data_IF_054449134862
#
_entry.id   IF_054449134862
#
_cell.length_a   1.000
_cell.length_b   1.000
_cell.length_c   1.000
_cell.angle_alpha   90.00
_cell.angle_beta   90.00
_cell.angle_gamma   90.00
#
_symmetry.space_group_name_H-M   'P 1'
#
loop_
_entity.id
_entity.type
_entity.pdbx_description
1 polymer ?
#
# COMPACT_ATOMS: atom_id res chain seq x y z
N UNK A 1 -99.22 66.24 -3.39
CA UNK A 1 -97.54 66.36 -4.87
C UNK A 1 -96.47 65.34 -4.11
N UNK A 2 -96.39 66.10 -2.94
CA UNK A 2 -95.03 65.47 -2.13
C UNK A 2 -94.81 64.19 -1.83
N UNK A 3 -96.01 64.01 -1.24
CA UNK A 3 -96.19 62.38 -1.01
C UNK A 3 -96.12 61.47 -2.17
N UNK A 4 -96.31 61.11 -3.12
CA UNK A 4 -96.21 60.46 -4.58
C UNK A 4 -95.16 60.87 -5.07
N UNK A 5 -94.45 61.63 -4.72
CA UNK A 5 -92.59 61.59 -5.08
C UNK A 5 -92.13 61.06 -4.44
N UNK A 6 -91.87 60.83 -2.69
CA UNK A 6 -91.78 60.12 -1.83
C UNK A 6 -91.76 58.71 -2.05
N UNK A 7 -93.13 58.18 -2.23
CA UNK A 7 -94.04 56.85 -2.73
C UNK A 7 -92.66 56.65 -4.10
N UNK A 8 -93.12 56.98 -4.59
CA UNK A 8 -92.04 56.72 -6.24
C UNK A 8 -90.64 56.64 -5.94
N UNK A 9 -90.56 57.65 -5.23
CA UNK A 9 -88.82 57.41 -4.61
C UNK A 9 -88.16 55.31 -3.81
N UNK A 10 -89.26 56.09 -2.86
CA UNK A 10 -88.80 54.43 -2.10
C UNK A 10 -89.07 53.37 -2.84
N UNK A 11 -90.08 53.26 -3.68
CA UNK A 11 -90.29 52.18 -4.34
C UNK A 11 -89.10 51.96 -5.35
N UNK A 12 -88.66 52.79 -6.24
CA UNK A 12 -87.31 52.77 -6.81
C UNK A 12 -86.47 51.96 -6.28
N UNK A 13 -85.41 52.33 -4.86
CA UNK A 13 -85.33 51.74 -4.33
C UNK A 13 -85.27 51.01 -3.69
N UNK A 14 -86.99 50.23 -3.12
CA UNK A 14 -87.14 48.94 -3.03
C UNK A 14 -86.63 47.96 -4.36
N UNK A 15 -87.01 48.35 -5.10
CA UNK A 15 -86.91 47.61 -6.48
C UNK A 15 -85.22 47.26 -7.19
N UNK A 16 -84.92 48.52 -6.60
CA UNK A 16 -83.38 48.56 -6.86
C UNK A 16 -82.84 47.44 -6.13
N UNK A 17 -82.94 47.56 -4.76
CA UNK A 17 -82.45 46.73 -3.89
C UNK A 17 -82.82 44.77 -3.55
N UNK A 18 -83.92 45.31 -4.36
CA UNK A 18 -84.45 43.74 -4.75
C UNK A 18 -83.91 43.16 -5.86
N UNK A 19 -83.74 43.91 -7.47
CA UNK A 19 -82.84 43.00 -7.77
C UNK A 19 -81.43 43.12 -7.75
N UNK A 20 -80.59 43.90 -7.46
CA UNK A 20 -79.27 43.53 -6.57
C UNK A 20 -79.37 42.38 -5.32
N UNK A 21 -80.34 41.95 -4.86
CA UNK A 21 -80.11 40.81 -3.63
C UNK A 21 -81.02 39.41 -4.66
N UNK A 22 -81.40 39.59 -5.78
CA UNK A 22 -82.03 38.35 -6.76
C UNK A 22 -80.42 38.48 -7.90
N UNK A 23 -79.89 39.32 -8.14
CA UNK A 23 -78.44 39.40 -8.69
C UNK A 23 -77.41 38.13 -8.00
N UNK A 24 -76.98 38.72 -6.52
CA UNK A 24 -76.31 38.34 -5.19
C UNK A 24 -76.84 37.08 -5.45
N UNK A 25 -77.72 36.21 -5.14
CA UNK A 25 -78.49 34.95 -5.00
C UNK A 25 -77.81 34.35 -6.52
N UNK A 26 -78.60 34.96 -7.66
CA UNK A 26 -78.54 34.11 -8.88
C UNK A 26 -76.21 33.57 -8.80
N UNK A 27 -75.61 35.01 -8.45
CA UNK A 27 -74.03 34.77 -8.72
C UNK A 27 -73.36 33.69 -7.50
N UNK A 28 -74.41 34.04 -6.18
CA UNK A 28 -73.98 32.53 -4.97
C UNK A 28 -74.14 31.44 -6.00
N UNK A 29 -75.31 31.05 -6.25
CA UNK A 29 -76.01 29.99 -6.57
C UNK A 29 -74.74 29.30 -7.85
N UNK A 30 -74.53 30.02 -8.58
CA UNK A 30 -73.69 29.84 -10.04
C UNK A 30 -72.04 29.77 -9.25
N UNK A 31 -71.59 30.53 -8.24
CA UNK A 31 -70.28 30.25 -7.56
C UNK A 31 -70.64 28.78 -6.75
N UNK A 32 -71.23 28.14 -5.84
CA UNK A 32 -71.40 27.10 -5.59
C UNK A 32 -71.81 26.68 -6.55
N UNK A 33 -72.26 26.24 -7.46
CA UNK A 33 -72.65 25.25 -8.12
C UNK A 33 -71.00 25.10 -9.17
N UNK A 34 -70.49 25.95 -9.40
CA UNK A 34 -68.77 26.02 -9.97
C UNK A 34 -68.27 24.92 -9.12
N UNK A 35 -68.18 25.84 -8.01
CA UNK A 35 -67.14 24.88 -7.08
C UNK A 35 -67.57 23.52 -6.29
N UNK A 36 -68.92 23.06 -5.68
CA UNK A 36 -69.37 21.90 -5.19
C UNK A 36 -69.17 20.55 -6.04
N UNK A 37 -69.26 20.67 -7.08
CA UNK A 37 -68.73 19.39 -7.61
C UNK A 37 -67.93 19.03 -8.22
N UNK A 38 -66.71 20.31 -9.00
CA UNK A 38 -65.14 19.75 -8.63
C UNK A 38 -64.52 19.29 -7.52
N UNK A 39 -64.43 20.44 -6.50
CA UNK A 39 -64.54 20.17 -5.33
C UNK A 39 -64.89 18.51 -4.44
N UNK A 40 -65.88 18.21 -4.40
CA UNK A 40 -66.44 16.59 -4.44
C UNK A 40 -65.50 15.65 -5.02
N UNK A 41 -65.52 15.89 -6.89
CA UNK A 41 -64.67 15.08 -7.36
C UNK A 41 -62.93 15.03 -6.92
N UNK A 42 -62.39 16.32 -6.12
CA UNK A 42 -61.41 16.14 -6.33
C UNK A 42 -61.06 15.42 -4.36
N UNK A 43 -62.36 15.49 -3.14
CA UNK A 43 -62.46 15.13 -2.20
C UNK A 43 -62.56 13.14 -2.68
N UNK A 44 -63.04 13.00 -3.72
CA UNK A 44 -63.05 11.60 -4.19
C UNK A 44 -62.06 10.65 -4.35
N UNK A 45 -61.26 11.93 -5.60
CA UNK A 45 -59.95 11.73 -6.17
C UNK A 45 -58.52 11.48 -4.64
N UNK A 46 -58.84 12.03 -3.64
CA UNK A 46 -58.00 12.28 -2.68
C UNK A 46 -58.45 10.88 -2.07
N UNK A 47 -59.46 10.48 -1.70
CA UNK A 47 -59.93 9.29 -1.08
C UNK A 47 -59.65 7.95 -2.04
N UNK A 48 -59.45 8.17 -2.99
CA UNK A 48 -58.77 7.14 -3.54
C UNK A 48 -57.59 6.91 -3.70
N UNK A 49 -56.62 7.60 -3.56
CA UNK A 49 -55.38 7.71 -3.27
C UNK A 49 -55.22 7.12 -1.95
N UNK A 50 -55.34 7.92 -0.83
CA UNK A 50 -55.54 6.74 0.35
C UNK A 50 -55.38 5.68 0.47
N UNK A 51 -57.31 5.60 0.05
CA UNK A 51 -57.43 3.90 0.07
C UNK A 51 -56.02 3.07 -0.55
N UNK A 52 -56.29 3.40 -2.24
CA UNK A 52 -55.10 2.92 -2.26
C UNK A 52 -53.57 2.64 -1.77
N UNK A 53 -53.16 3.15 -0.91
CA UNK A 53 -51.97 3.67 -0.02
C UNK A 53 -51.80 2.13 0.43
N UNK A 54 -53.51 2.43 1.46
CA UNK A 54 -53.85 1.62 2.33
C UNK A 54 -53.54 0.31 2.15
N UNK A 55 -54.69 0.04 1.08
CA UNK A 55 -54.93 -1.69 0.91
C UNK A 55 -53.46 -2.21 0.27
N UNK A 56 -52.65 -1.35 -0.62
CA UNK A 56 -51.61 -1.73 -0.75
C UNK A 56 -50.47 -2.05 -0.16
N UNK A 57 -50.33 -1.40 1.53
CA UNK A 57 -49.63 -1.09 2.32
C UNK A 57 -48.76 0.05 2.23
N UNK A 58 -48.59 0.31 1.38
CA UNK A 58 -47.45 1.07 0.25
C UNK A 58 -47.22 2.27 1.70
N UNK A 59 -46.19 3.06 1.57
CA UNK A 59 -46.04 4.63 2.34
C UNK A 59 -46.02 5.75 0.80
N UNK A 60 -47.00 6.55 1.73
CA UNK A 60 -47.65 7.88 0.84
C UNK A 60 -45.55 8.37 0.48
N UNK A 61 -45.79 8.58 -0.46
CA UNK A 61 -43.91 9.00 -0.72
C UNK A 61 -44.31 10.88 -0.98
N UNK A 62 -45.44 11.43 -1.71
CA UNK A 62 -45.67 12.73 -1.82
C UNK A 62 -47.04 13.06 -1.09
N UNK A 63 -46.51 14.50 -0.74
CA UNK A 63 -47.69 15.28 -0.14
C UNK A 63 -48.84 15.37 -0.65
N UNK A 64 -50.10 15.30 -0.23
CA UNK A 64 -51.45 15.36 -0.68
C UNK A 64 -51.97 16.74 -0.23
N UNK A 65 -51.96 17.64 -1.69
CA UNK A 65 -53.06 18.71 -1.58
C UNK A 65 -54.38 18.82 -1.90
N UNK A 66 -54.63 19.53 -1.05
CA UNK A 66 -56.16 19.99 -1.48
C UNK A 66 -55.97 21.20 -1.63
N UNK A 67 -56.73 21.97 -2.87
CA UNK A 67 -56.92 23.63 -3.33
C UNK A 67 -57.80 23.90 -3.47
N UNK A 68 -58.78 24.38 -2.77
CA UNK A 68 -60.27 24.47 -3.24
C UNK A 68 -60.89 23.46 -3.93
N UNK A 69 -60.78 23.60 -5.63
CA UNK A 69 -61.13 22.71 -6.18
C UNK A 69 -60.37 21.44 -6.88
N UNK A 70 -58.90 21.47 -6.48
CA UNK A 70 -58.11 20.99 -7.22
C UNK A 70 -57.04 20.36 -6.12
N UNK A 71 -57.21 18.96 -6.56
CA UNK A 71 -56.40 17.69 -6.01
C UNK A 71 -55.20 17.47 -6.71
N UNK A 72 -54.22 17.38 -6.01
CA UNK A 72 -52.93 17.17 -6.63
C UNK A 72 -51.87 16.71 -5.89
N UNK A 73 -50.44 15.70 -6.56
CA UNK A 73 -49.21 15.18 -5.37
C UNK A 73 -48.22 16.25 -5.64
N UNK A 74 -47.66 16.86 -4.36
CA UNK A 74 -46.58 17.97 -4.69
C UNK A 74 -45.23 17.14 -4.78
N UNK A 75 -44.74 16.86 -5.89
CA UNK A 75 -43.52 16.03 -6.19
C UNK A 75 -42.31 16.82 -5.29
N UNK A 76 -42.64 18.16 -4.79
CA UNK A 76 -40.82 18.50 -4.26
C UNK A 76 -40.94 18.73 -2.73
N UNK A 77 -42.21 17.81 -1.91
CA UNK A 77 -42.40 17.23 -0.71
C UNK A 77 -42.77 16.16 -0.75
N UNK A 78 -41.42 15.47 -0.03
CA UNK A 78 -41.45 13.89 0.22
C UNK A 78 -42.18 13.56 2.13
N UNK A 79 -42.84 12.88 2.17
CA UNK A 79 -43.33 12.76 3.22
C UNK A 79 -42.84 11.50 3.99
N UNK A 80 -41.74 10.73 3.00
CA UNK A 80 -40.97 9.66 3.64
C UNK A 80 -39.34 10.46 3.14
N UNK A 81 -38.35 10.11 4.37
CA UNK A 81 -37.08 9.53 3.95
C UNK A 81 -36.48 9.02 2.28
N UNK A 82 -35.50 9.77 1.52
CA UNK A 82 -34.93 8.43 0.40
C UNK A 82 -34.55 8.04 1.39
N UNK A 83 -34.24 6.56 1.42
CA UNK A 83 -33.45 5.99 1.76
C UNK A 83 -31.78 6.18 1.62
N UNK A 84 -31.20 6.26 2.56
CA UNK A 84 -29.93 6.54 2.62
C UNK A 84 -29.41 5.92 0.84
N UNK A 85 -28.44 6.28 0.40
CA UNK A 85 -27.46 5.99 -0.64
C UNK A 85 -27.06 4.53 -0.20
N UNK A 86 -26.43 3.75 -0.60
CA UNK A 86 -25.64 2.32 -0.28
C UNK A 86 -24.26 2.78 -0.36
N UNK A 87 -23.64 2.24 0.99
CA UNK A 87 -22.76 3.08 1.31
C UNK A 87 -21.51 2.46 0.24
N UNK A 88 -20.60 3.42 0.30
CA UNK A 88 -19.57 3.50 -0.73
C UNK A 88 -18.79 1.47 -0.68
N UNK A 89 -18.84 0.54 -1.91
CA UNK A 89 -17.94 -0.39 -1.66
C UNK A 89 -16.19 -0.03 -1.38
N UNK A 90 -15.79 -0.91 -0.37
CA UNK A 90 -14.47 -0.41 -0.19
C UNK A 90 -13.32 -0.93 -0.60
N UNK A 91 -11.99 -0.20 -0.92
CA UNK A 91 -11.52 -0.39 -1.55
C UNK A 91 -10.70 -1.99 -1.85
N UNK A 92 -10.70 -2.35 -2.97
CA UNK A 92 -10.05 -3.16 -3.55
C UNK A 92 -8.53 -3.39 -4.20
N UNK A 93 -7.56 -4.07 -3.73
CA UNK A 93 -6.47 -4.06 -4.64
C UNK A 93 -6.74 -4.96 -6.14
N UNK A 94 -6.70 -4.80 -6.97
CA UNK A 94 -6.37 -5.59 -8.13
C UNK A 94 -5.01 -6.18 -8.41
N UNK A 95 -4.62 -7.31 -8.94
CA UNK A 95 -2.69 -7.41 -9.21
C UNK A 95 -2.56 -6.92 -10.52
N UNK A 96 -1.49 -6.21 -10.25
CA UNK A 96 -1.49 -5.62 -11.47
C UNK A 96 0.23 -6.28 -12.09
N UNK A 97 0.02 -7.09 -13.21
CA UNK A 97 0.77 -7.96 -14.15
C UNK A 97 1.34 -8.80 -13.61
N UNK A 98 2.78 -8.95 -12.80
CA UNK A 98 3.27 -10.14 -12.09
C UNK A 98 3.44 -9.77 -10.67
N UNK A 99 3.08 -8.74 -9.84
CA UNK A 99 3.07 -8.09 -8.59
C UNK A 99 1.48 -8.62 -8.09
N UNK A 100 1.78 -9.28 -7.41
CA UNK A 100 0.43 -10.11 -6.27
C UNK A 100 0.13 -8.94 -5.51
N UNK A 101 -1.34 -8.86 -5.54
CA UNK A 101 -1.89 -8.28 -3.90
C UNK A 101 -1.67 -8.25 -2.50
N UNK A 102 -1.60 -7.24 -1.47
CA UNK A 102 -1.45 -7.44 -0.30
C UNK A 102 -1.96 -8.60 0.21
N UNK A 103 -3.00 -8.66 0.06
CA UNK A 103 -3.48 -10.04 0.86
C UNK A 103 -2.67 -10.93 -0.10
N UNK A 104 -2.58 -11.61 -1.41
CA UNK A 104 -1.96 -12.78 -1.71
C UNK A 104 -0.22 -12.86 -1.35
N UNK A 105 0.45 -11.59 -1.11
CA UNK A 105 1.56 -11.80 -0.41
C UNK A 105 1.31 -11.86 1.34
N UNK A 106 0.24 -11.84 2.05
CA UNK A 106 -0.54 -11.91 3.55
C UNK A 106 -0.03 -13.37 3.41
N UNK A 107 -0.80 -14.57 2.13
CA UNK A 107 -1.29 -15.67 1.91
C UNK A 107 0.21 -16.39 1.89
N UNK A 108 1.12 -15.72 1.39
CA UNK A 108 2.71 -16.51 1.26
C UNK A 108 3.46 -16.35 2.13
N UNK A 109 3.07 -15.50 3.08
CA UNK A 109 4.01 -14.84 4.20
C UNK A 109 3.59 -15.85 4.97
N UNK A 110 1.98 -16.36 5.43
CA UNK A 110 1.52 -17.31 6.26
C UNK A 110 2.10 -19.02 6.12
N UNK A 111 1.97 -19.20 4.84
CA UNK A 111 2.53 -20.67 4.39
C UNK A 111 3.89 -20.87 4.46
N UNK A 112 4.95 -19.48 4.21
CA UNK A 112 5.80 -19.80 4.26
C UNK A 112 6.66 -19.68 5.85
N UNK A 113 5.76 -18.98 6.91
CA UNK A 113 5.94 -19.07 8.29
C UNK A 113 5.50 -20.80 9.15
N UNK A 114 4.46 -21.29 8.13
CA UNK A 114 4.18 -22.79 8.67
C UNK A 114 5.51 -23.39 7.99
N UNK A 115 6.28 -23.79 6.94
CA UNK A 115 6.61 -24.39 6.47
C UNK A 115 8.18 -24.03 7.15
N UNK A 116 8.56 -22.74 7.32
CA UNK A 116 10.29 -22.27 7.83
C UNK A 116 10.43 -21.13 8.35
N UNK A 117 9.64 -21.15 9.90
CA UNK A 117 9.39 -20.34 10.69
C UNK A 117 11.03 -19.56 11.34
N UNK A 118 12.18 -20.12 10.79
CA UNK A 118 13.39 -19.68 10.82
C UNK A 118 13.59 -18.22 10.03
N UNK A 119 12.76 -18.18 8.94
CA UNK A 119 13.06 -17.40 8.14
C UNK A 119 13.85 -17.67 6.73
N UNK A 120 14.22 -19.06 6.93
CA UNK A 120 15.43 -19.58 6.30
C UNK A 120 14.69 -21.06 5.48
N UNK A 121 14.90 -21.45 4.18
CA UNK A 121 14.38 -22.56 3.74
C UNK A 121 15.50 -23.46 3.22
N UNK A 122 15.58 -24.72 2.67
CA UNK A 122 16.56 -25.09 1.56
C UNK A 122 16.23 -24.70 -0.21
N UNK A 123 17.04 -24.63 -0.98
CA UNK A 123 16.78 -24.36 -1.69
C UNK A 123 15.94 -25.47 -2.52
N UNK A 124 16.14 -26.48 -2.28
CA UNK A 124 15.17 -27.77 -3.17
C UNK A 124 13.93 -28.04 -2.11
N UNK A 125 14.02 -27.48 -0.97
CA UNK A 125 12.53 -27.17 -0.06
C UNK A 125 11.94 -26.29 -1.14
N UNK A 126 12.02 -24.90 -1.04
CA UNK A 126 11.79 -23.90 -1.53
C UNK A 126 11.13 -23.83 -3.17
N UNK A 127 12.15 -25.02 -3.83
CA UNK A 127 11.84 -25.09 -5.46
C UNK A 127 10.64 -26.25 -5.38
N UNK A 128 10.47 -26.96 -4.33
CA UNK A 128 9.42 -27.87 -4.35
C UNK A 128 8.22 -27.04 -3.90
N UNK A 129 7.91 -25.85 -3.22
CA UNK A 129 7.08 -25.13 -2.32
C UNK A 129 6.71 -24.34 -3.29
N UNK A 130 7.52 -23.44 -4.25
CA UNK A 130 7.10 -23.25 -5.27
C UNK A 130 5.87 -23.93 -6.36
N UNK A 131 6.85 -24.90 -6.35
CA UNK A 131 5.86 -26.15 -7.55
C UNK A 131 4.67 -25.88 -6.65
N UNK A 132 4.29 -26.52 -5.23
CA UNK A 132 2.91 -26.97 -4.98
C UNK A 132 2.13 -25.77 -4.81
N UNK A 133 2.85 -24.12 -4.75
CA UNK A 133 1.66 -23.09 -4.49
C UNK A 133 0.92 -23.36 -5.45
N UNK A 134 1.98 -23.65 -7.14
CA UNK A 134 1.08 -23.30 -8.22
C UNK A 134 0.07 -24.00 -8.50
N UNK A 135 0.24 -25.46 -7.96
CA UNK A 135 -0.70 -26.47 -7.92
C UNK A 135 -2.35 -26.09 -7.18
N UNK A 136 -1.96 -25.90 -5.65
CA UNK A 136 -2.81 -25.73 -4.94
C UNK A 136 -3.65 -24.05 -5.19
N UNK A 137 -2.99 -23.22 -6.05
CA UNK A 137 -3.72 -22.41 -6.93
C UNK A 137 -4.17 -22.13 -7.63
N UNK A 138 -3.91 -23.34 -8.82
CA UNK A 138 -4.82 -23.51 -9.42
C UNK A 138 -6.60 -23.65 -9.50
N UNK A 139 -6.94 -22.67 -10.00
CA UNK A 139 -8.59 -22.73 -9.55
C UNK A 139 -8.67 -21.61 -8.66
N UNK A 140 -7.83 -21.12 -7.55
CA UNK A 140 -8.44 -20.52 -6.45
C UNK A 140 -8.05 -18.81 -6.90
N UNK A 141 -7.54 -17.95 -8.34
CA UNK A 141 -7.02 -16.95 -8.17
C UNK A 141 -6.01 -16.42 -7.16
N UNK A 142 -5.45 -17.25 -6.29
CA UNK A 142 -4.68 -16.70 -5.51
C UNK A 142 -3.01 -16.40 -5.69
N UNK A 143 -3.03 -16.15 -6.80
CA UNK A 143 -1.50 -15.98 -7.50
C UNK A 143 -1.52 -15.10 -8.86
N UNK A 144 -0.94 -14.10 -9.14
CA UNK A 144 -0.94 -13.45 -10.11
C UNK A 144 -0.61 -14.39 -11.16
N UNK A 145 -0.85 -14.41 -12.88
CA UNK A 145 -0.75 -14.63 -14.14
C UNK A 145 0.38 -15.11 -14.37
N UNK A 146 1.28 -14.40 -13.79
CA UNK A 146 2.97 -14.74 -14.68
C UNK A 146 3.03 -15.99 -13.60
N UNK A 147 3.22 -16.24 -12.32
CA UNK A 147 3.26 -17.11 -11.76
C UNK A 147 2.60 -18.35 -11.91
N UNK A 148 2.14 -18.68 -11.89
CA UNK A 148 0.68 -19.32 -12.39
C UNK A 148 1.75 -20.53 -13.82
N UNK A 149 1.73 -19.13 -15.04
CA UNK A 149 2.22 -19.46 -16.22
C UNK A 149 3.84 -19.98 -16.27
N UNK A 150 4.67 -19.85 -15.19
CA UNK A 150 5.73 -20.09 -15.46
C UNK A 150 6.11 -21.58 -15.03
N UNK A 151 7.22 -21.75 -16.33
CA UNK A 151 8.05 -22.85 -16.55
C UNK A 151 8.81 -23.31 -16.03
N UNK A 152 9.55 -24.29 -15.89
CA UNK A 152 10.36 -25.47 -15.07
C UNK A 152 12.11 -24.19 -14.65
N UNK A 153 11.99 -23.61 -16.16
CA UNK A 153 13.56 -22.95 -16.33
C UNK A 153 13.89 -21.55 -15.62
N UNK A 154 12.27 -20.88 -15.50
CA UNK A 154 12.19 -19.74 -14.98
C UNK A 154 12.31 -20.04 -13.52
N UNK A 155 11.83 -20.92 -12.41
CA UNK A 155 11.77 -21.24 -11.49
C UNK A 155 13.10 -22.00 -10.87
N UNK A 156 13.36 -22.56 -11.53
CA UNK A 156 15.05 -23.14 -11.31
C UNK A 156 16.42 -21.77 -11.20
N UNK A 157 15.70 -20.83 -12.12
CA UNK A 157 16.38 -18.89 -12.35
C UNK A 157 15.96 -18.52 -10.68
N UNK A 158 14.74 -18.45 -10.07
CA UNK A 158 13.99 -17.88 -9.61
C UNK A 158 14.87 -18.62 -8.03
N UNK A 159 14.89 -19.61 -7.88
CA UNK A 159 15.68 -20.55 -6.72
C UNK A 159 17.06 -20.11 -6.63
N UNK A 160 17.76 -20.44 -7.90
CA UNK A 160 19.33 -19.68 -8.13
C UNK A 160 19.32 -18.44 -7.39
N UNK A 161 18.51 -17.29 -7.98
CA UNK A 161 18.80 -15.86 -7.88
C UNK A 161 18.66 -15.59 -6.45
N UNK A 162 17.63 -16.74 -5.63
CA UNK A 162 17.87 -16.14 -4.23
C UNK A 162 18.81 -17.08 -3.02
N UNK A 163 19.58 -18.20 -3.58
CA UNK A 163 20.06 -18.78 -3.35
C UNK A 163 21.27 -18.33 -2.25
N UNK A 164 21.98 -18.85 -1.71
CA UNK A 164 23.19 -18.57 -0.87
C UNK A 164 24.33 -19.23 -1.15
N UNK A 165 25.76 -18.81 -0.46
CA UNK A 165 26.47 -20.04 -0.69
C UNK A 165 26.32 -21.54 -0.14
N UNK A 166 25.29 -21.30 0.68
CA UNK A 166 24.85 -22.29 1.77
C UNK A 166 23.75 -23.64 1.51
N UNK A 167 23.23 -23.41 0.16
CA UNK A 167 22.09 -23.65 -0.91
C UNK A 167 20.74 -23.25 -0.03
N UNK A 168 20.83 -22.18 0.89
CA UNK A 168 19.65 -21.89 1.89
C UNK A 168 19.18 -20.41 0.88
N UNK A 169 17.53 -20.19 1.03
CA UNK A 169 17.21 -19.06 0.97
C UNK A 169 16.04 -18.47 2.14
N UNK A 170 16.89 -16.87 1.93
CA UNK A 170 15.87 -16.50 2.97
C UNK A 170 14.99 -16.13 1.85
N UNK A 171 13.61 -16.43 2.55
CA UNK A 171 12.65 -16.21 2.28
C UNK A 171 11.39 -14.96 2.29
N UNK A 172 12.22 -14.25 3.65
CA UNK A 172 11.34 -12.49 3.73
C UNK A 172 12.24 -12.05 2.27
N UNK A 173 13.60 -12.70 1.82
CA UNK A 173 13.88 -11.36 0.66
C UNK A 173 13.11 -11.69 -0.88
N UNK A 174 12.74 -13.04 -0.56
CA UNK A 174 11.55 -13.54 -1.85
C UNK A 174 10.41 -12.78 -1.76
N UNK A 175 9.96 -12.68 -0.24
CA UNK A 175 8.48 -12.06 -0.41
C UNK A 175 8.79 -10.45 -0.60
N UNK A 176 10.13 -10.00 -0.38
CA UNK A 176 10.28 -8.06 -0.67
C UNK A 176 10.71 -7.68 -2.28
N UNK A 177 11.06 -9.11 -2.75
CA UNK A 177 11.32 -9.00 -3.86
C UNK A 177 9.78 -9.40 -4.88
N UNK A 178 8.72 -10.30 -4.35
CA UNK A 178 7.51 -10.72 -4.83
C UNK A 178 6.69 -9.26 -4.68
N UNK A 179 6.63 -8.60 -3.62
CA UNK A 179 6.28 -7.02 -2.72
C UNK A 179 6.23 -5.96 -4.30
N UNK A 180 7.65 -5.94 -5.11
CA UNK A 180 7.94 -5.14 -5.70
C UNK A 180 6.71 -4.14 -7.00
N UNK A 181 6.69 -3.04 -7.34
CA UNK A 181 7.16 -2.32 -7.06
C UNK A 181 6.91 -1.56 -5.45
N UNK A 182 8.02 -1.33 -4.63
CA UNK A 182 7.99 -0.50 -3.72
C UNK A 182 9.59 0.64 -3.77
N UNK A 183 9.16 2.06 -3.30
CA UNK A 183 9.71 2.65 -3.09
C UNK A 183 11.85 2.57 -2.98
N UNK A 184 12.53 2.21 -3.86
CA UNK A 184 13.90 2.35 -3.10
C UNK A 184 14.31 3.03 -2.13
N UNK A 185 14.97 3.39 -1.14
CA UNK A 185 15.28 4.47 0.00
C UNK A 185 17.26 4.62 -0.72
N UNK A 186 17.02 6.12 -0.64
CA UNK A 186 18.86 6.06 -0.49
C UNK A 186 19.43 6.20 1.05
N UNK A 187 20.79 5.68 1.02
CA UNK A 187 21.02 5.45 2.74
C UNK A 187 20.84 6.81 3.56
N UNK A 188 20.79 7.74 2.64
CA UNK A 188 20.48 9.27 3.68
C UNK A 188 18.89 9.03 4.22
N UNK A 189 17.78 8.42 3.79
CA UNK A 189 16.75 8.12 4.15
C UNK A 189 16.66 6.49 4.75
N UNK A 190 17.24 5.91 4.44
CA UNK A 190 17.89 4.86 6.06
C UNK A 190 18.37 5.35 7.37
N UNK A 191 18.83 5.84 7.19
CA UNK A 191 19.76 6.43 8.50
C UNK A 191 18.85 7.51 8.86
N UNK A 192 18.01 8.50 8.49
CA UNK A 192 16.98 9.34 8.55
C UNK A 192 15.60 8.27 9.26
N UNK A 193 15.59 7.46 8.90
CA UNK A 193 14.02 6.13 9.37
C UNK A 193 14.64 5.56 10.75
N UNK A 194 16.29 5.25 10.64
CA UNK A 194 17.09 4.72 11.77
C UNK A 194 16.73 5.29 12.99
N UNK A 195 16.64 6.73 12.70
CA UNK A 195 17.07 7.64 13.80
C UNK A 195 15.88 7.83 14.80
N UNK A 196 14.33 7.92 13.87
CA UNK A 196 12.69 7.92 13.81
C UNK A 196 13.03 6.85 14.94
N UNK A 197 13.47 5.67 14.17
CA UNK A 197 13.32 4.33 15.05
C UNK A 197 13.55 4.51 16.87
N UNK A 198 15.05 4.66 16.65
CA UNK A 198 15.54 5.24 17.98
C UNK A 198 14.91 5.78 18.21
N UNK A 199 14.30 7.14 18.49
CA UNK A 199 13.56 7.78 19.21
C UNK A 199 12.21 7.44 19.45
N UNK A 200 11.41 6.65 19.25
CA UNK A 200 10.50 5.57 19.35
C UNK A 200 10.15 4.68 20.15
N UNK A 201 11.97 4.03 20.08
CA UNK A 201 12.40 3.16 20.90
C UNK A 201 12.76 3.84 21.94
N UNK A 202 12.01 4.19 23.03
CA UNK A 202 12.18 4.81 24.55
C UNK A 202 13.17 4.09 25.67
N UNK A 203 13.54 2.58 25.03
CA UNK A 203 14.16 1.63 26.07
C UNK A 203 15.61 1.44 25.45
N UNK A 204 15.65 1.85 24.27
CA UNK A 204 17.08 1.88 23.44
C UNK A 204 17.42 -0.11 23.47
N UNK A 205 16.57 -0.79 23.13
CA UNK A 205 16.18 -2.25 23.51
C UNK A 205 16.49 -2.67 21.87
N UNK A 206 16.35 -1.93 20.62
CA UNK A 206 16.43 -2.44 19.69
C UNK A 206 15.12 -2.80 18.77
N UNK A 207 14.13 -2.49 20.01
CA UNK A 207 12.99 -3.37 19.20
C UNK A 207 11.68 -2.40 19.44
N UNK A 208 11.13 -2.33 18.05
CA UNK A 208 10.41 -1.67 18.54
C UNK A 208 8.01 -2.49 18.47
N UNK A 209 7.18 -2.05 18.88
CA UNK A 209 5.88 -2.88 18.52
C UNK A 209 4.94 -1.96 17.32
N UNK A 210 4.09 -2.43 17.01
CA UNK A 210 3.24 -2.36 16.18
C UNK A 210 2.60 -0.67 16.25
N UNK A 211 2.27 0.14 17.01
CA UNK A 211 1.87 1.15 17.48
C UNK A 211 2.63 2.05 16.79
N UNK A 212 3.90 1.35 17.72
CA UNK A 212 5.59 2.37 17.34
C UNK A 212 5.68 2.70 15.91
N UNK A 213 6.13 1.50 15.61
CA UNK A 213 6.18 1.55 14.02
C UNK A 213 5.03 2.44 12.65
N UNK A 214 3.43 2.10 13.19
CA UNK A 214 3.09 2.94 12.54
C UNK A 214 2.56 4.30 12.80
N UNK A 215 3.26 4.72 13.80
CA UNK A 215 3.53 6.36 13.95
C UNK A 215 4.88 7.20 13.45
N UNK A 216 5.78 5.87 13.26
CA UNK A 216 7.29 6.52 12.67
C UNK A 216 7.18 6.32 11.13
N UNK A 217 7.38 7.35 10.48
CA UNK A 217 7.20 7.66 9.04
C UNK A 217 8.78 6.96 8.48
N UNK A 218 8.39 6.33 7.53
CA UNK A 218 9.18 5.66 6.55
C UNK A 218 10.19 6.48 5.54
N UNK A 219 11.09 6.12 4.56
CA UNK A 219 11.39 6.86 3.21
C UNK A 219 9.85 7.44 2.36
N UNK A 220 8.87 6.60 2.64
CA UNK A 220 7.67 7.10 1.29
C UNK A 220 6.92 7.24 2.46
N UNK A 221 5.94 8.03 1.96
CA UNK A 221 4.37 8.43 2.72
C UNK A 221 3.59 7.79 1.85
N UNK A 222 2.87 7.69 3.11
CA UNK A 222 1.18 7.05 2.75
C UNK A 222 0.54 7.68 2.40
N UNK A 223 0.42 9.28 2.16
CA UNK A 223 -0.09 10.03 2.06
C UNK A 223 -0.45 10.85 0.50
N UNK A 224 -0.77 9.46 -0.05
CA UNK A 224 -1.03 9.86 -1.74
C UNK A 224 -2.35 10.29 -1.30
N UNK A 225 -2.53 11.44 -1.87
CA UNK A 225 -4.38 12.02 -1.84
C UNK A 225 -4.88 11.15 -2.85
N UNK A 226 -5.33 9.89 -3.09
CA UNK A 226 -5.90 9.16 -4.42
C UNK A 226 -7.13 10.13 -4.61
N UNK A 227 -7.17 10.75 -6.25
CA UNK A 227 -8.74 11.48 -6.34
C UNK A 227 -9.71 10.54 -5.95
N UNK A 228 -11.12 11.09 -4.89
CA UNK A 228 -11.65 9.79 -4.74
C UNK A 228 -13.10 10.27 -5.73
N UNK A 229 -13.81 9.17 -6.71
CA UNK A 229 -13.93 9.06 -7.69
C UNK A 229 -15.53 9.53 -7.37
N UNK A 230 -16.11 10.37 -8.26
CA UNK A 230 -17.17 11.34 -8.33
C UNK A 230 -18.35 10.79 -8.32
N UNK A 231 -18.44 8.96 -8.62
CA UNK A 231 -19.10 8.33 -8.34
C UNK A 231 -19.39 7.51 -7.40
N UNK A 232 -20.37 7.68 -6.55
CA UNK A 232 -20.29 7.10 -5.44
C UNK A 232 -20.03 5.28 -5.46
N UNK A 233 -20.93 4.80 -6.38
CA UNK A 233 -20.68 3.17 -6.46
C UNK A 233 -19.31 3.43 -6.67
N UNK A 234 -18.40 3.94 -7.30
CA UNK A 234 -16.97 3.03 -7.15
C UNK A 234 -16.38 2.93 -6.01
N UNK A 235 -15.58 1.93 -5.76
CA UNK A 235 -14.81 2.10 -4.61
C UNK A 235 -13.23 3.52 -4.43
N UNK A 236 -13.30 3.40 -2.97
CA UNK A 236 -12.02 4.24 -2.63
C UNK A 236 -10.74 3.94 -3.21
N UNK A 237 -9.49 4.46 -4.10
CA UNK A 237 -8.76 3.80 -4.51
C UNK A 237 -8.35 3.42 -2.91
N UNK A 238 -6.87 2.35 -3.82
CA UNK A 238 -6.71 1.15 -2.85
C UNK A 238 -5.13 2.09 -2.42
N UNK A 239 -5.01 2.05 -1.36
CA UNK A 239 -3.45 3.12 -1.02
C UNK A 239 -2.44 1.54 -0.83
N UNK A 240 -2.12 0.99 -1.83
CA UNK A 240 -0.80 0.45 -1.48
C UNK A 240 0.20 0.05 -0.84
N UNK A 241 0.83 1.38 -0.67
CA UNK A 241 2.16 1.85 -0.11
C UNK A 241 1.87 1.76 1.50
N UNK A 242 0.35 2.13 1.94
CA UNK A 242 0.58 2.43 3.55
C UNK A 242 0.19 0.54 3.51
N UNK A 243 -0.69 -0.12 3.12
CA UNK A 243 -1.14 -1.63 3.08
C UNK A 243 0.38 -2.55 3.32
N UNK A 244 1.61 -2.17 2.32
CA UNK A 244 2.99 -2.64 1.94
C UNK A 244 3.73 -2.30 3.42
N UNK A 245 3.55 -1.20 3.75
CA UNK A 245 3.96 -0.69 5.35
C UNK A 245 3.66 -1.17 6.40
N UNK A 246 2.47 -1.55 6.41
CA UNK A 246 1.91 -3.04 7.14
C UNK A 246 2.18 -4.26 7.63
N UNK A 247 2.18 -4.93 6.04
CA UNK A 247 3.51 -5.73 5.54
C UNK A 247 4.61 -5.96 5.76
N UNK A 248 5.76 -4.81 5.52
CA UNK A 248 6.52 -5.09 5.85
C UNK A 248 6.88 -5.68 7.66
N UNK A 249 5.97 -4.75 8.52
CA UNK A 249 5.67 -5.28 10.00
C UNK A 249 5.68 -6.66 10.06
N UNK A 250 4.26 -6.95 9.35
CA UNK A 250 3.81 -8.23 10.10
C UNK A 250 5.00 -9.20 9.00
N UNK A 251 6.25 -9.01 7.89
CA UNK A 251 7.38 -9.80 7.55
C UNK A 251 8.55 -9.66 8.89
N UNK A 252 8.58 -9.14 9.13
CA UNK A 252 9.88 -8.55 10.03
C UNK A 252 9.57 -9.23 11.32
N UNK A 253 8.78 -8.74 11.79
CA UNK A 253 8.16 -8.87 13.17
C UNK A 253 7.94 -9.92 13.90
N UNK A 254 8.54 -10.33 15.17
CA UNK A 254 8.69 -11.37 15.86
C UNK A 254 7.20 -11.36 16.57
N UNK A 255 6.37 -12.53 16.35
CA UNK A 255 5.10 -12.42 16.49
C UNK A 255 4.60 -13.56 18.06
N UNK A 256 5.98 -13.86 18.11
CA UNK A 256 6.40 -14.72 19.37
C UNK A 256 5.80 -14.34 20.54
N UNK A 257 5.68 -12.44 20.39
CA UNK A 257 6.39 -11.64 21.93
C UNK A 257 4.76 -11.18 22.05
N UNK A 258 4.12 -10.29 23.30
CA UNK A 258 2.25 -9.86 22.89
C UNK A 258 3.09 -8.84 23.95
N UNK A 259 2.88 -7.55 23.33
CA UNK A 259 2.83 -7.39 22.02
C UNK A 259 4.35 -7.54 20.29
N UNK A 260 3.92 -8.03 19.59
CA UNK A 260 4.93 -8.10 18.57
C UNK A 260 5.93 -7.40 18.40
N UNK A 261 7.46 -7.59 17.97
CA UNK A 261 8.32 -7.19 18.47
C UNK A 261 9.41 -6.87 16.77
N UNK A 262 9.50 -6.11 16.65
CA UNK A 262 10.21 -5.45 15.39
C UNK A 262 11.77 -5.15 15.54
N UNK A 263 12.70 -5.87 15.20
CA UNK A 263 14.10 -5.62 15.28
C UNK A 263 14.31 -4.81 13.96
N UNK A 264 14.17 -3.31 14.37
CA UNK A 264 13.99 -2.34 13.25
C UNK A 264 15.38 -1.98 12.44
N UNK A 265 16.57 -2.81 13.03
CA UNK A 265 17.66 -2.34 12.89
C UNK A 265 18.21 -3.45 11.65
N UNK A 266 18.09 -4.80 11.65
CA UNK A 266 17.38 -5.84 10.80
C UNK A 266 16.56 -5.70 9.91
N UNK A 267 15.58 -4.99 10.24
CA UNK A 267 14.48 -4.73 9.25
C UNK A 267 14.76 -3.61 7.94
N UNK A 268 16.14 -3.07 8.80
CA UNK A 268 16.57 -1.34 7.42
C UNK A 268 17.43 -2.17 6.76
N UNK A 269 18.57 -3.04 7.37
CA UNK A 269 19.65 -3.75 6.60
C UNK A 269 19.12 -4.72 5.14
N UNK A 270 18.07 -5.24 5.19
CA UNK A 270 16.79 -6.05 4.24
C UNK A 270 17.01 -4.72 3.02
N UNK A 271 16.19 -3.86 3.65
CA UNK A 271 15.96 -2.52 2.72
C UNK A 271 17.55 -1.58 2.38
N UNK A 272 18.82 -2.36 3.14
CA UNK A 272 19.94 -1.58 2.42
C UNK A 272 20.50 -2.05 1.18
N UNK A 273 19.63 -3.34 0.65
CA UNK A 273 20.15 -4.17 -0.64
C UNK A 273 20.12 -3.21 -1.92
N UNK A 274 21.12 -3.61 -2.71
CA UNK A 274 21.68 -2.74 -3.99
C UNK A 274 21.91 -3.88 -5.17
N UNK A 275 21.41 -3.63 -6.26
CA UNK A 275 21.76 -4.15 -7.02
C UNK A 275 23.60 -4.37 -7.38
N UNK A 276 24.35 -3.86 -6.87
CA UNK A 276 25.71 -3.84 -6.65
C UNK A 276 26.08 -4.77 -5.13
N UNK A 277 26.49 -6.11 -5.31
CA UNK A 277 27.06 -6.45 -3.89
C UNK A 277 27.45 -6.03 -2.62
N UNK A 278 28.80 -4.67 -3.51
CA UNK A 278 29.50 -4.32 -2.38
C UNK A 278 28.80 -3.12 -2.08
N UNK A 279 27.69 -2.20 -2.76
CA UNK A 279 27.60 -1.11 -2.37
C UNK A 279 25.63 -1.79 -1.48
N UNK A 280 25.20 -2.76 -1.61
CA UNK A 280 24.61 -3.51 -0.40
C UNK A 280 25.22 -3.68 0.47
N UNK A 281 26.15 -4.40 0.67
CA UNK A 281 27.50 -4.27 2.28
C UNK A 281 27.54 -3.34 2.93
N UNK A 282 28.13 -2.10 2.06
CA UNK A 282 28.26 -0.82 2.74
C UNK A 282 27.45 -0.37 2.89
N UNK A 283 26.20 0.02 2.21
CA UNK A 283 25.21 0.14 3.16
C UNK A 283 24.54 -0.40 4.54
N UNK A 284 24.30 -1.26 4.37
CA UNK A 284 23.94 -2.55 5.49
C UNK A 284 25.27 -2.16 6.31
N UNK A 285 26.09 -2.01 6.58
CA UNK A 285 27.04 -1.97 7.54
C UNK A 285 27.16 -0.02 7.80
N UNK A 286 26.74 0.64 7.30
CA UNK A 286 26.39 2.43 7.29
C UNK A 286 25.06 1.96 8.15
N UNK A 287 23.90 1.21 8.04
CA UNK A 287 22.57 1.64 8.91
C UNK A 287 23.24 0.52 10.10
N UNK A 288 24.19 -0.52 10.05
CA UNK A 288 24.20 -0.51 11.96
C UNK A 288 25.31 0.32 12.69
N UNK A 289 26.31 0.81 11.88
CA UNK A 289 26.97 1.81 12.38
C UNK A 289 26.12 3.48 12.62
N UNK A 290 25.09 3.35 11.80
CA UNK A 290 24.32 4.60 11.79
C UNK A 290 24.63 5.83 11.24
N UNK A 291 26.15 6.10 10.65
CA UNK A 291 26.65 6.66 9.81
C UNK A 291 27.37 6.14 8.60
N UNK A 292 27.15 7.79 7.89
CA UNK A 292 27.43 7.15 6.43
C UNK A 292 29.20 6.72 5.98
N UNK A 293 29.23 5.37 5.66
CA UNK A 293 30.36 4.88 5.09
C UNK A 293 30.94 5.73 3.63
N UNK A 294 32.07 6.31 3.23
CA UNK A 294 32.60 6.22 2.69
C UNK A 294 33.63 5.50 1.83
N UNK A 295 33.20 4.83 0.75
CA UNK A 295 34.27 4.00 0.07
C UNK A 295 34.73 4.79 -1.37
N UNK A 296 36.10 5.11 -1.23
CA UNK A 296 36.71 5.94 -2.44
C UNK A 296 36.94 4.75 -3.38
N UNK A 297 36.21 4.11 -4.47
CA UNK A 297 36.63 3.60 -5.44
C UNK A 297 38.34 3.80 -6.04
N UNK A 298 38.98 2.81 -5.42
CA UNK A 298 40.48 3.30 -6.25
C UNK A 298 40.73 3.20 -7.36
N UNK A 299 39.74 2.53 -7.91
CA UNK A 299 39.74 2.44 -9.45
C UNK A 299 39.26 3.41 -10.55
N UNK A 300 39.27 4.33 -10.17
CA UNK A 300 39.24 5.98 -10.99
C UNK A 300 40.50 6.54 -11.37
N UNK A 301 41.33 5.79 -11.17
CA UNK A 301 43.02 6.19 -11.54
C UNK A 301 43.41 6.00 -12.92
N UNK A 302 42.96 5.00 -13.57
CA UNK A 302 42.69 4.58 -14.71
C UNK A 302 42.17 5.86 -15.82
N UNK A 303 43.27 7.00 -15.96
CA UNK A 303 42.54 8.10 -17.35
C UNK A 303 41.60 7.71 -17.93
N UNK A 304 40.29 8.88 -18.00
CA UNK A 304 39.74 9.19 -19.38
C UNK A 304 40.27 9.40 -20.62
N UNK A 305 40.48 7.72 -21.62
CA UNK A 305 40.23 8.65 -22.77
C UNK A 305 39.26 8.06 -23.76
N UNK A 306 38.70 9.68 -23.99
CA UNK A 306 37.02 9.63 -24.92
C UNK A 306 37.21 8.53 -25.64
N UNK A 307 36.49 7.81 -25.83
CA UNK A 307 35.79 7.40 -27.00
C UNK A 307 34.86 7.50 -27.48
N UNK A 308 33.82 7.79 -28.52
CA UNK A 308 32.86 7.68 -29.26
C UNK A 308 31.56 7.44 -28.52
N UNK A 309 30.32 8.50 -28.87
CA UNK A 309 29.25 7.72 -28.53
C UNK A 309 28.37 6.78 -29.49
N UNK A 310 27.77 5.59 -28.95
CA UNK A 310 27.00 5.03 -29.72
C UNK A 310 25.73 5.09 -28.81
N UNK A 311 24.29 5.61 -29.38
CA UNK A 311 23.00 5.62 -28.52
C UNK A 311 22.51 4.11 -28.71
N UNK A 312 22.29 3.85 -27.33
CA UNK A 312 20.96 3.45 -26.67
C UNK A 312 20.61 3.94 -25.23
N UNK A 313 18.72 4.30 -25.61
CA UNK A 313 18.43 5.08 -24.77
C UNK A 313 17.63 4.16 -24.10
N UNK A 314 18.25 3.98 -22.36
CA UNK A 314 17.68 3.60 -21.15
C UNK A 314 18.50 3.67 -20.38
N UNK A 315 18.56 5.13 -19.62
CA UNK A 315 19.16 5.43 -17.93
C UNK A 315 18.53 6.38 -17.69
N UNK A 316 17.33 6.58 -16.61
CA UNK A 316 16.28 7.51 -16.70
C UNK A 316 16.94 7.14 -15.15
N UNK A 317 18.58 7.89 -14.38
CA UNK A 317 18.29 8.79 -13.00
C UNK A 317 18.54 8.34 -12.12
N UNK A 318 19.65 7.90 -11.86
CA UNK A 318 19.97 7.37 -10.51
C UNK A 318 21.74 7.94 -11.09
N UNK A 319 21.56 9.36 -10.35
CA UNK A 319 22.52 10.10 -9.97
C UNK A 319 22.00 10.49 -8.49
N UNK A 320 23.32 9.96 -7.53
CA UNK A 320 23.40 10.50 -6.37
C UNK A 320 23.69 11.69 -6.15
N UNK A 321 22.19 12.34 -5.76
CA UNK A 321 22.95 13.73 -5.81
C UNK A 321 23.10 13.77 -4.56
N UNK A 322 24.56 14.39 -4.03
CA UNK A 322 25.30 14.52 -3.03
C UNK A 322 24.66 15.74 -1.96
N UNK A 323 23.64 15.62 -1.39
CA UNK A 323 23.12 16.89 -0.26
C UNK A 323 24.22 17.06 0.61
N UNK A 324 24.97 18.11 0.21
CA UNK A 324 25.82 18.70 1.12
C UNK A 324 24.80 19.49 2.15
N UNK A 325 24.62 18.52 3.56
CA UNK A 325 24.00 19.10 4.72
C UNK A 325 25.71 19.62 5.46
N UNK A 326 25.94 20.61 5.01
CA UNK A 326 26.57 21.19 6.28
C UNK A 326 26.31 21.11 7.73
N UNK A 327 27.15 20.37 8.38
CA UNK A 327 27.74 20.57 9.53
C UNK A 327 28.94 20.03 9.70
N UNK A 328 30.30 20.85 9.51
CA UNK A 328 31.68 20.66 10.02
C UNK A 328 31.68 20.58 11.64
N UNK A 329 32.14 19.13 11.85
CA UNK A 329 32.19 18.35 12.66
C UNK A 329 33.55 17.47 12.59
N UNK A 330 34.67 17.27 12.21
CA UNK A 330 35.62 16.67 12.38
C UNK A 330 35.40 15.47 11.62
N UNK A 331 35.77 14.94 10.85
CA UNK A 331 35.68 13.74 9.73
C UNK A 331 36.87 12.90 10.90
N UNK A 332 36.27 12.62 11.76
CA UNK A 332 36.91 11.21 12.31
C UNK A 332 37.11 10.00 11.07
N UNK A 333 37.79 9.40 11.33
CA UNK A 333 38.12 7.82 10.65
C UNK A 333 36.51 7.36 11.24
N UNK A 334 35.79 6.93 10.03
CA UNK A 334 34.75 6.04 9.96
C UNK A 334 35.07 4.66 10.38
N UNK A 335 35.00 4.67 11.38
CA UNK A 335 35.50 3.74 12.29
C UNK A 335 34.56 2.47 12.15
N UNK A 336 35.01 0.95 12.49
CA UNK A 336 34.07 0.36 12.27
C UNK A 336 34.73 -0.69 13.44
N UNK A 337 33.90 -1.17 14.37
CA UNK A 337 33.89 -2.53 15.72
C UNK A 337 33.49 -3.45 14.88
N UNK A 338 34.25 -4.83 15.36
CA UNK A 338 34.22 -6.26 15.26
C UNK A 338 32.65 -6.19 15.64
N UNK A 339 31.62 -5.97 16.50
CA UNK A 339 30.21 -6.21 16.56
C UNK A 339 29.27 -5.50 15.16
N UNK A 340 30.13 -4.81 14.39
CA UNK A 340 29.19 -3.77 13.79
C UNK A 340 29.31 -5.01 12.50
N UNK A 341 30.56 -5.22 12.15
CA UNK A 341 30.12 -6.56 11.07
C UNK A 341 29.83 -7.64 11.26
N UNK A 342 29.80 -8.47 12.51
CA UNK A 342 29.46 -9.44 13.01
C UNK A 342 27.81 -9.17 12.73
N UNK A 343 27.10 -8.05 13.10
CA UNK A 343 26.04 -7.70 12.70
C UNK A 343 25.45 -8.29 11.38
N UNK A 344 26.31 -7.32 10.28
CA UNK A 344 26.54 -7.90 9.19
C UNK A 344 26.73 -9.14 8.62
N UNK A 345 27.74 -9.80 8.80
CA UNK A 345 28.08 -11.14 8.16
C UNK A 345 27.10 -12.27 8.74
N UNK A 346 26.61 -12.31 9.78
CA UNK A 346 25.73 -13.11 10.54
C UNK A 346 24.34 -12.43 10.32
N UNK A 347 23.72 -11.57 9.69
CA UNK A 347 22.55 -10.80 9.87
C UNK A 347 21.21 -12.53 9.27
N UNK A 348 21.69 -13.74 8.93
CA UNK A 348 21.13 -15.16 8.82
C UNK A 348 21.28 -16.01 10.43
N UNK A 349 22.24 -15.79 10.86
CA UNK A 349 22.76 -16.65 12.11
C UNK A 349 21.82 -16.43 13.57
N UNK A 350 21.89 -15.08 13.55
CA UNK A 350 20.92 -14.83 15.07
C UNK A 350 19.75 -15.50 14.90
N UNK A 351 19.11 -16.02 13.98
CA UNK A 351 17.38 -16.89 14.12
C UNK A 351 17.80 -18.60 14.30
N UNK A 352 18.89 -19.18 13.95
CA UNK A 352 19.42 -20.14 13.52
C UNK A 352 19.50 -21.37 14.47
N UNK A 353 19.37 -20.72 16.18
CA UNK A 353 20.18 -21.73 17.14
C UNK A 353 18.89 -22.41 17.44
N UNK A 354 17.82 -22.60 16.88
CA UNK A 354 16.81 -23.52 17.69
C UNK A 354 16.05 -24.62 16.17
N UNK A 355 16.64 -24.88 15.36
CA UNK A 355 15.65 -25.42 14.47
C UNK A 355 16.55 -26.14 12.79
N UNK A 356 17.26 -25.52 12.87
CA UNK A 356 17.73 -25.92 11.46
C UNK A 356 19.54 -26.53 11.73
N UNK A 357 19.65 -27.88 11.45
CA UNK A 357 21.08 -28.32 11.37
C UNK A 357 21.91 -27.43 10.48
N UNK A 358 22.39 -26.57 10.48
CA UNK A 358 23.65 -25.89 9.62
C UNK A 358 24.27 -27.14 8.64
N UNK A 359 24.39 -26.64 7.05
CA UNK A 359 25.31 -27.33 6.51
C UNK A 359 26.84 -27.04 6.69
N UNK A 360 27.33 -28.51 6.79
CA UNK A 360 28.74 -29.24 8.15
C UNK A 360 29.74 -27.68 7.60
N UNK A 361 29.43 -27.22 6.37
CA UNK A 361 30.61 -26.23 5.65
C UNK A 361 29.99 -24.47 6.31
N UNK A 362 28.89 -24.42 7.15
CA UNK A 362 28.49 -22.66 7.17
C UNK A 362 29.17 -22.78 8.39
N UNK A 363 30.06 -21.93 8.76
CA UNK A 363 31.05 -21.18 9.98
C UNK A 363 29.93 -20.70 10.94
N UNK A 364 29.82 -21.45 12.12
CA UNK A 364 28.85 -20.65 13.69
C UNK A 364 29.75 -19.25 13.47
N UNK A 365 28.30 -18.72 14.13
CA UNK A 365 28.64 -17.17 14.61
C UNK A 365 30.09 -17.02 15.46
N UNK A 366 31.02 -18.09 16.52
CA UNK A 366 31.88 -18.55 17.03
C UNK A 366 33.32 -18.04 15.97
N UNK A 367 32.99 -18.87 14.97
CA UNK A 367 33.76 -18.82 13.94
C UNK A 367 34.09 -17.60 12.99
N UNK A 368 33.38 -16.96 12.82
CA UNK A 368 32.92 -16.23 12.48
C UNK A 368 34.01 -15.07 12.71
N UNK A 369 33.27 -14.89 14.41
CA UNK A 369 33.73 -13.75 14.99
C UNK A 369 35.29 -14.72 15.32
N UNK A 370 35.80 -15.45 15.64
CA UNK A 370 37.80 -15.54 15.56
C UNK A 370 38.46 -15.84 14.18
N UNK A 371 37.43 -15.61 12.92
CA UNK A 371 38.32 -15.13 12.23
C UNK A 371 38.23 -13.63 11.87
N UNK A 372 37.28 -12.97 11.56
CA UNK A 372 37.38 -11.27 12.47
C UNK A 372 38.20 -10.90 13.54
N UNK A 373 38.31 -11.66 14.50
CA UNK A 373 39.26 -11.00 15.74
C UNK A 373 40.88 -11.32 14.75
N UNK A 374 40.80 -12.01 14.10
CA UNK A 374 42.40 -12.53 13.39
C UNK A 374 42.54 -11.31 12.60
N UNK A 375 41.71 -10.69 11.64
CA UNK A 375 42.11 -10.23 10.75
C UNK A 375 42.42 -8.53 11.60
N UNK A 376 41.42 -8.29 12.74
CA UNK A 376 41.46 -7.08 13.36
C UNK A 376 42.97 -7.14 14.00
N UNK A 377 43.77 -8.05 15.12
CA UNK A 377 44.99 -8.71 15.04
C UNK A 377 46.04 -8.36 13.80
N UNK A 378 45.50 -8.99 12.61
CA UNK A 378 46.37 -9.06 11.27
C UNK A 378 46.78 -7.44 11.20
N UNK A 379 45.82 -6.40 11.14
CA UNK A 379 46.01 -5.61 10.54
C UNK A 379 46.49 -4.84 12.14
N UNK A 380 46.94 -4.99 13.28
CA UNK A 380 47.52 -4.34 14.28
C UNK A 380 46.32 -3.68 15.28
N UNK A 381 45.13 -4.15 15.44
CA UNK A 381 44.24 -3.74 16.38
C UNK A 381 43.97 -4.57 17.25
N UNK A 382 43.51 -4.62 18.13
CA UNK A 382 42.81 -5.59 19.46
C UNK A 382 40.78 -5.79 18.67
N UNK A 383 40.72 -6.80 18.92
CA UNK A 383 38.97 -7.18 18.76
C UNK A 383 37.86 -6.12 19.45
N UNK A 384 38.39 -5.71 20.63
CA UNK A 384 37.66 -4.57 21.21
C UNK A 384 38.02 -3.21 20.57
N UNK A 385 39.29 -2.75 19.52
CA UNK A 385 39.38 -1.58 19.14
C UNK A 385 38.16 -1.14 17.89
N UNK A 386 38.13 -0.12 17.25
CA UNK A 386 37.01 0.11 15.94
C UNK A 386 38.28 0.28 14.98
N UNK A 387 38.31 0.01 14.34
CA UNK A 387 38.99 -0.14 12.77
C UNK A 387 38.30 0.72 11.72
N UNK A 388 39.43 1.83 10.89
CA UNK A 388 38.96 3.08 10.05
C UNK A 388 38.38 1.91 8.88
N UNK A 389 37.27 2.35 8.52
CA UNK A 389 36.98 1.51 7.22
C UNK A 389 37.66 1.57 5.86
N UNK A 390 38.14 2.75 5.87
CA UNK A 390 39.22 2.86 4.35
C UNK A 390 40.39 1.75 4.54
N UNK A 391 41.20 1.57 5.88
CA UNK A 391 41.74 0.51 5.94
C UNK A 391 41.49 -1.12 6.01
N UNK A 392 39.66 -1.24 6.60
CA UNK A 392 39.36 -2.10 6.23
C UNK A 392 38.81 -2.87 5.20
N UNK A 393 38.21 -1.98 4.41
CA UNK A 393 38.35 -2.06 3.17
C UNK A 393 39.18 -2.72 2.28
N UNK A 394 40.37 -3.05 2.64
CA UNK A 394 41.23 -2.91 2.17
C UNK A 394 42.12 -4.65 2.06
N UNK A 395 41.67 -4.67 3.37
CA UNK A 395 41.80 -6.54 3.30
C UNK A 395 41.07 -7.19 2.51
N UNK A 396 41.56 -8.48 2.09
CA UNK A 396 41.47 -9.21 0.98
C UNK A 396 39.97 -10.05 1.51
N UNK A 397 40.31 -10.50 2.84
CA UNK A 397 39.08 -11.25 3.00
C UNK A 397 37.74 -10.18 3.21
N UNK A 398 37.91 -9.28 3.44
CA UNK A 398 36.38 -8.18 3.71
C UNK A 398 36.36 -7.43 1.79
N UNK A 399 37.57 -7.54 1.54
CA UNK A 399 37.06 -7.35 0.19
C UNK A 399 36.06 -8.82 -0.46
N UNK A 400 36.61 -9.59 -0.98
CA UNK A 400 36.10 -10.76 -0.95
C UNK A 400 34.29 -10.95 -0.79
N UNK A 401 34.14 -10.76 0.77
CA UNK A 401 32.43 -10.13 1.62
C UNK A 401 32.05 -9.21 0.92
N UNK A 402 32.54 -8.28 0.68
CA UNK A 402 32.14 -7.30 0.05
C UNK A 402 31.51 -7.86 -1.46
N UNK A 403 32.16 -8.47 -2.28
CA UNK A 403 31.89 -8.42 -3.80
C UNK A 403 31.29 -10.20 -3.91
N UNK A 404 31.67 -10.87 -3.07
CA UNK A 404 31.08 -11.90 -3.09
C UNK A 404 29.30 -12.40 -1.84
N UNK A 405 29.04 -11.62 -1.01
CA UNK A 405 27.88 -11.89 -0.50
C UNK A 405 26.66 -10.82 -0.95
N UNK A 406 25.63 -12.24 -1.42
CA UNK A 406 24.41 -11.79 -2.06
C UNK A 406 23.36 -11.27 -0.86
N UNK A 407 24.53 -11.31 0.18
CA UNK A 407 22.91 -11.19 1.41
C UNK A 407 22.58 -9.69 1.20
N UNK A 408 23.17 -8.59 0.94
CA UNK A 408 22.44 -7.82 0.28
C UNK A 408 22.33 -7.39 -1.24
N UNK A 409 22.57 -8.05 -1.98
CA UNK A 409 22.24 -8.39 -3.38
C UNK A 409 20.73 -7.70 -3.67
N UNK A 410 20.35 -6.85 -4.16
CA UNK A 410 18.67 -6.72 -4.62
C UNK A 410 18.36 -7.53 -5.67
N UNK A 411 17.35 -8.47 -5.51
CA UNK A 411 16.85 -9.32 -6.34
C UNK A 411 15.36 -9.21 -6.82
N UNK A 412 15.27 -8.98 -7.86
CA UNK A 412 13.78 -8.70 -8.55
C UNK A 412 13.75 -9.86 -9.49
N UNK A 413 12.79 -10.78 -8.63
CA UNK A 413 11.85 -12.14 -9.48
C UNK A 413 11.11 -11.61 -10.61
N UNK A 414 10.89 -10.30 -10.93
CA UNK A 414 9.58 -10.08 -11.70
C UNK A 414 10.69 -9.95 -12.89
N UNK A 415 11.93 -9.66 -13.35
CA UNK A 415 12.71 -9.96 -14.12
C UNK A 415 12.13 -11.36 -14.99
N UNK A 416 12.48 -12.13 -14.11
CA UNK A 416 12.60 -13.73 -14.86
C UNK A 416 10.85 -13.67 -15.37
N UNK A 417 9.69 -13.50 -14.40
CA UNK A 417 8.71 -13.95 -14.70
C UNK A 417 8.03 -13.20 -15.67
N UNK A 418 8.82 -11.99 -16.37
CA UNK A 418 8.32 -11.08 -17.39
C UNK A 418 8.94 -11.64 -18.53
N UNK A 419 10.26 -12.61 -18.68
CA UNK A 419 11.15 -12.20 -19.25
C UNK A 419 10.71 -13.04 -20.88
N UNK A 420 9.82 -13.88 -20.97
CA UNK A 420 9.43 -14.63 -22.15
C UNK A 420 7.70 -14.57 -22.45
N UNK A 421 7.10 -13.10 -22.07
CA UNK A 421 6.28 -13.09 -23.02
C UNK A 421 6.52 -12.54 -24.09
N UNK A 422 7.82 -11.70 -24.52
CA UNK A 422 8.35 -10.91 -25.35
C UNK A 422 8.92 -11.49 -26.34
N UNK A 423 9.23 -13.21 -26.45
CA UNK A 423 9.43 -14.34 -27.33
C UNK A 423 8.36 -14.44 -28.05
N UNK A 424 7.07 -14.63 -27.69
CA UNK A 424 5.75 -15.58 -27.97
C UNK A 424 5.34 -14.14 -28.53
N UNK A 425 5.29 -13.07 -28.67
CA UNK A 425 4.38 -11.41 -29.36
C UNK A 425 5.33 -11.79 -30.93
N UNK A 426 6.59 -11.46 -30.89
CA UNK A 426 7.67 -11.55 -31.97
C UNK A 426 7.39 -12.74 -33.19
N UNK A 427 6.82 -13.94 -32.43
CA UNK A 427 6.56 -14.87 -33.24
C UNK A 427 5.16 -14.84 -34.05
N UNK A 428 4.13 -14.62 -33.29
CA UNK A 428 2.64 -14.23 -33.73
C UNK A 428 2.89 -12.90 -35.21
N UNK A 429 3.70 -12.31 -35.05
CA UNK A 429 3.94 -11.18 -35.67
C UNK A 429 4.24 -11.33 -37.42
N UNK A 430 4.72 -12.26 -37.77
CA UNK A 430 5.46 -13.03 -38.95
C UNK A 430 3.97 -13.81 -39.60
N UNK A 431 3.41 -14.39 -39.29
CA UNK A 431 2.13 -15.06 -40.28
C UNK A 431 1.15 -13.96 -40.27
N UNK A 432 1.00 -13.09 -40.92
CA UNK A 432 -0.37 -12.92 -41.50
C UNK A 432 -0.03 -11.91 -43.19
#
# INVERSE_FOLDING_TARGET
>A
MRIALVKGHGLRIVNSLQSRAEETLSNMEKWLEAHYLPAMKSIDQLSEVIRHHIEAGDKLKFELVLECTDFYLNGDCLMVASPAPPPRPAPLEKPTGSTPTITQLQSLHQQLCNVAPSGLISSSEFYSLLWDLIVVTLGKNTLPEPWIKQNETQRMEIVSLLTDEYELIDWRKFLLSAALPWPFPSLSQLLTVLQRFKAADRGNTGYINEEQYLQTELWFSSESVLPVPEDPSEPLPYDRLANLRKFFFQLFADHSFSPSRLDYLTMLQYFAADPNPRQGFIRALSVVLGQHLKHSSQGHLVKSMPSIEEATELDEDYKEAECALASSSLLGEQEVSLPALLAVISHKVTKIKDVIHLPPDCLSQEEHTEQLAHIFRALGYMPEDCIPFSVLSLHPFIQDLMETSTHFQLVNIHRVLLAHRDEGEANSSTVS
#
